data_IF_313672004168
#
_entry.id   IF_313672004168
#
_cell.length_a   1.000
_cell.length_b   1.000
_cell.length_c   1.000
_cell.angle_alpha   90.00
_cell.angle_beta   90.00
_cell.angle_gamma   90.00
#
_symmetry.space_group_name_H-M   'P 1'
#
loop_
_entity.id
_entity.type
_entity.pdbx_description
1 polymer ?
#
# COMPACT_ATOMS: atom_id res chain seq x y z
N UNK A 1 -10.24 -29.06 3.73
CA UNK A 1 -9.47 -30.06 5.18
C UNK A 1 -8.02 -29.22 5.73
N UNK A 2 -6.96 -29.04 4.60
CA UNK A 2 -5.94 -28.63 4.42
C UNK A 2 -5.82 -26.56 4.57
N UNK A 3 -6.81 -26.60 3.72
CA UNK A 3 -7.10 -24.78 4.20
C UNK A 3 -7.85 -24.63 5.38
N UNK A 4 -8.62 -24.97 5.68
CA UNK A 4 -9.50 -25.05 6.79
C UNK A 4 -8.84 -25.06 8.11
N UNK A 5 -7.80 -25.71 8.36
CA UNK A 5 -6.43 -26.25 9.26
C UNK A 5 -5.90 -25.19 9.09
N UNK A 6 -5.26 -24.69 8.28
CA UNK A 6 -3.96 -23.83 8.04
C UNK A 6 -4.01 -21.79 7.69
N UNK A 7 -5.26 -22.08 6.89
CA UNK A 7 -5.43 -20.64 6.91
C UNK A 7 -6.08 -19.68 8.03
N UNK A 8 -5.42 -18.28 7.98
CA UNK A 8 -5.36 -17.23 9.05
C UNK A 8 -6.52 -16.57 8.46
N UNK A 9 -7.66 -15.81 8.65
CA UNK A 9 -8.23 -14.90 8.37
C UNK A 9 -7.79 -13.63 9.04
N UNK A 10 -7.47 -12.33 8.44
CA UNK A 10 -7.26 -11.38 9.46
C UNK A 10 -8.29 -10.90 10.49
N UNK A 11 -9.62 -11.00 9.68
CA UNK A 11 -10.71 -10.50 10.67
C UNK A 11 -11.11 -11.75 12.40
N UNK A 12 -10.06 -12.60 12.25
CA UNK A 12 -10.36 -13.92 13.37
C UNK A 12 -8.76 -13.15 14.11
N UNK A 13 -8.05 -12.73 13.89
CA UNK A 13 -7.10 -11.63 14.65
C UNK A 13 -7.61 -10.59 15.58
N UNK A 14 -6.86 -11.35 16.82
CA UNK A 14 -7.47 -10.08 17.79
C UNK A 14 -7.14 -8.52 17.79
N UNK A 15 -7.78 -7.81 18.23
CA UNK A 15 -7.24 -6.32 18.13
C UNK A 15 -6.54 -6.06 19.69
N UNK A 16 -5.15 -5.62 19.24
CA UNK A 16 -3.99 -6.01 20.24
C UNK A 16 -4.28 -4.69 21.16
N UNK A 17 -4.02 -4.83 22.67
CA UNK A 17 -4.43 -3.60 23.50
C UNK A 17 -3.15 -2.54 23.17
N UNK A 18 -3.01 -1.90 22.35
CA UNK A 18 -1.98 -1.32 21.97
C UNK A 18 -2.74 -0.29 21.53
N UNK A 19 -2.66 1.29 21.83
CA UNK A 19 -2.72 2.56 20.64
C UNK A 19 -2.58 2.27 19.49
N UNK A 20 -3.19 2.69 18.60
CA UNK A 20 -3.29 2.89 16.63
C UNK A 20 -2.25 4.18 16.65
N UNK A 21 -1.04 4.27 15.91
CA UNK A 21 -0.16 5.25 16.10
C UNK A 21 -1.40 6.48 15.34
N UNK A 22 -0.98 7.60 15.98
CA UNK A 22 -2.13 8.88 15.09
C UNK A 22 -1.25 9.81 15.17
N UNK A 23 -1.10 10.67 14.04
CA UNK A 23 -0.69 12.28 14.33
C UNK A 23 -1.26 13.23 14.88
N UNK A 24 -0.69 14.28 15.77
CA UNK A 24 -1.58 15.23 16.18
C UNK A 24 -1.55 16.35 14.52
N UNK A 25 -2.34 17.27 14.62
CA UNK A 25 -2.98 18.23 13.57
C UNK A 25 -1.33 18.46 13.00
N UNK A 26 -0.66 19.06 13.92
CA UNK A 26 0.61 19.78 13.55
C UNK A 26 1.41 19.35 12.86
N UNK A 27 1.18 17.53 13.22
CA UNK A 27 2.91 16.91 12.91
C UNK A 27 1.96 15.92 11.48
N UNK A 28 0.59 15.69 11.12
CA UNK A 28 -0.19 15.64 9.95
C UNK A 28 0.14 16.76 8.96
N UNK A 29 0.46 17.97 9.27
CA UNK A 29 -0.03 19.01 8.06
C UNK A 29 1.99 18.74 7.85
N UNK A 30 2.64 19.14 8.47
CA UNK A 30 4.61 18.75 8.50
C UNK A 30 4.60 17.38 7.63
N UNK A 31 3.88 16.41 7.79
CA UNK A 31 4.04 15.23 6.67
C UNK A 31 2.93 15.29 5.73
N UNK A 32 2.31 15.88 4.96
CA UNK A 32 1.51 16.35 4.08
C UNK A 32 2.66 17.05 3.12
N UNK A 33 3.11 17.77 3.95
CA UNK A 33 3.83 18.88 2.94
C UNK A 33 5.13 18.46 2.49
N UNK A 34 5.64 17.09 3.32
CA UNK A 34 6.92 16.30 3.66
C UNK A 34 6.23 15.13 1.97
N UNK A 35 5.23 14.49 2.01
CA UNK A 35 5.13 13.88 0.75
C UNK A 35 4.00 14.70 -0.39
N UNK A 36 4.50 16.07 -0.19
CA UNK A 36 3.79 16.72 -1.33
C UNK A 36 2.08 16.92 -1.74
N UNK A 37 1.36 16.57 -0.39
CA UNK A 37 0.08 17.00 -0.62
C UNK A 37 -0.43 18.27 -1.14
N UNK A 38 -1.78 18.43 -1.84
CA UNK A 38 -1.61 19.45 -2.59
C UNK A 38 -3.48 19.71 -2.39
N UNK A 39 -3.30 20.73 -1.98
CA UNK A 39 -5.36 21.36 -1.81
C UNK A 39 -6.22 20.26 -3.00
N UNK A 40 -5.73 20.27 -4.19
CA UNK A 40 -6.20 19.69 -5.28
C UNK A 40 -6.41 18.22 -5.20
N UNK A 41 -6.10 17.49 -4.55
CA UNK A 41 -5.18 15.97 -3.73
C UNK A 41 -6.31 15.85 -2.69
N UNK A 42 -7.03 16.55 -1.73
CA UNK A 42 -7.92 16.53 -1.00
C UNK A 42 -9.39 16.71 -1.57
N UNK A 43 -9.27 17.82 -2.68
CA UNK A 43 -10.46 18.47 -3.26
C UNK A 43 -11.29 17.14 -4.62
N UNK A 44 -9.83 16.77 -5.21
CA UNK A 44 -10.47 15.90 -6.47
C UNK A 44 -10.19 14.60 -6.49
N UNK A 45 -9.65 14.12 -5.46
CA UNK A 45 -9.55 12.68 -5.12
C UNK A 45 -10.10 12.00 -3.64
N UNK A 46 -9.67 12.65 -2.66
CA UNK A 46 -9.76 12.14 -1.03
C UNK A 46 -11.08 12.19 -0.62
N UNK A 47 -11.58 13.73 -1.00
CA UNK A 47 -12.81 14.15 -0.93
C UNK A 47 -13.64 13.10 -1.32
N UNK A 48 -14.08 12.90 -2.67
CA UNK A 48 -14.97 12.65 -3.44
C UNK A 48 -14.81 11.30 -2.95
N UNK A 49 -13.55 10.58 -3.03
CA UNK A 49 -13.82 8.75 -2.53
C UNK A 49 -14.25 8.83 -1.12
N UNK A 50 -14.08 9.56 -0.43
CA UNK A 50 -14.70 9.41 1.42
C UNK A 50 -16.26 9.80 1.07
N UNK A 51 -16.58 10.74 -0.06
CA UNK A 51 -18.08 10.85 0.37
C UNK A 51 -18.82 9.89 -0.24
N UNK A 52 -18.40 9.99 -1.25
CA UNK A 52 -18.93 8.82 -2.26
C UNK A 52 -18.77 7.21 -2.13
N UNK A 53 -17.53 6.60 -1.89
CA UNK A 53 -16.99 5.18 -1.85
C UNK A 53 -16.79 5.09 -3.39
N UNK A 54 -15.99 6.18 -4.05
CA UNK A 54 -16.28 6.25 -5.69
C UNK A 54 -15.26 6.96 -6.21
N UNK A 55 -14.27 6.80 -6.69
CA UNK A 55 -13.78 7.55 -7.52
C UNK A 55 -14.09 8.64 -8.14
N UNK A 56 -13.61 10.34 -7.98
CA UNK A 56 -13.96 11.02 -9.36
C UNK A 56 -14.24 10.36 -10.62
N UNK A 57 -14.66 10.98 -11.60
CA UNK A 57 -15.19 10.85 -13.05
C UNK A 57 -13.87 11.72 -13.27
N UNK A 58 -12.96 10.89 -14.24
CA UNK A 58 -12.14 11.99 -15.24
C UNK A 58 -11.49 11.59 -16.35
N UNK A 59 -10.59 11.86 -17.28
CA UNK A 59 -10.01 11.25 -18.41
C UNK A 59 -9.01 10.24 -18.43
N UNK A 60 -9.25 9.08 -19.26
CA UNK A 60 -8.10 8.56 -19.11
C UNK A 60 -6.76 9.19 -19.93
N UNK A 61 -6.02 8.40 -19.39
CA UNK A 61 -4.33 9.70 -19.78
C UNK A 61 -4.08 10.75 -19.45
N UNK A 62 -2.97 10.87 -19.65
CA UNK A 62 -2.44 12.59 -19.69
C UNK A 62 -1.45 12.71 -20.66
N UNK A 63 -1.97 13.64 -21.44
CA UNK A 63 -0.89 14.24 -22.41
C UNK A 63 -0.08 15.34 -22.36
N UNK A 64 -0.17 15.87 -21.36
CA UNK A 64 0.09 17.01 -20.52
C UNK A 64 1.94 16.72 -20.20
N UNK A 65 3.47 16.81 -20.57
CA UNK A 65 4.34 16.18 -20.29
C UNK A 65 4.79 16.79 -18.96
N UNK A 66 5.61 15.77 -18.12
CA UNK A 66 5.87 16.25 -17.40
C UNK A 66 7.18 17.38 -17.04
N UNK A 67 6.73 18.14 -16.01
CA UNK A 67 7.71 19.62 -16.35
C UNK A 67 9.18 19.38 -15.72
N UNK A 68 9.89 18.56 -16.54
CA UNK A 68 11.33 17.76 -16.07
C UNK A 68 12.42 18.61 -15.94
N UNK A 69 12.09 20.14 -15.93
CA UNK A 69 13.49 20.82 -16.01
C UNK A 69 12.64 21.88 -14.55
N UNK A 70 11.61 21.82 -14.30
CA UNK A 70 11.18 21.67 -12.57
C UNK A 70 11.68 21.43 -11.70
N UNK A 71 11.95 22.91 -10.75
CA UNK A 71 12.19 22.37 -8.97
C UNK A 71 11.42 21.80 -8.11
N UNK A 72 9.59 21.96 -8.94
CA UNK A 72 9.16 21.19 -7.83
C UNK A 72 9.20 19.68 -8.09
N UNK A 73 9.01 19.10 -6.68
CA UNK A 73 8.86 17.84 -6.54
C UNK A 73 8.10 16.96 -7.49
N UNK A 74 8.05 15.99 -7.89
CA UNK A 74 6.80 15.10 -8.40
C UNK A 74 7.06 13.75 -7.99
N UNK A 75 5.58 13.28 -7.39
CA UNK A 75 5.82 12.28 -6.89
C UNK A 75 6.18 11.13 -7.84
N UNK A 76 6.98 10.00 -7.94
CA UNK A 76 7.33 8.76 -8.94
C UNK A 76 6.26 8.04 -9.68
N UNK A 77 4.89 8.17 -9.34
CA UNK A 77 3.87 7.67 -9.84
C UNK A 77 3.30 8.40 -11.13
N UNK A 78 3.43 9.64 -10.93
CA UNK A 78 3.64 10.75 -11.86
C UNK A 78 4.18 10.24 -13.23
N UNK A 79 5.31 9.19 -13.20
CA UNK A 79 6.11 9.05 -14.34
C UNK A 79 5.67 7.31 -15.16
N UNK A 80 4.47 7.14 -14.26
CA UNK A 80 4.15 5.65 -14.98
C UNK A 80 2.21 5.90 -15.10
N UNK A 81 1.85 7.34 -15.15
CA UNK A 81 0.57 7.40 -15.85
C UNK A 81 0.74 7.54 -17.67
N UNK A 82 -0.22 6.60 -18.33
CA UNK A 82 -0.48 6.63 -19.91
C UNK A 82 -0.44 7.97 -20.64
N UNK A 83 -0.18 8.69 -21.35
CA UNK A 83 -0.13 9.72 -22.37
C UNK A 83 -1.55 9.92 -23.39
N UNK A 84 -2.21 8.75 -22.75
CA UNK A 84 -3.66 8.82 -24.01
C UNK A 84 -4.08 7.55 -23.80
N UNK A 85 -5.41 7.61 -23.89
CA UNK A 85 -6.29 6.53 -23.85
C UNK A 85 -6.33 5.79 -24.66
N UNK A 86 -6.41 3.79 -24.10
CA UNK A 86 -6.36 3.04 -25.34
C UNK A 86 -6.94 1.98 -24.93
N UNK A 87 -7.45 1.51 -25.47
CA UNK A 87 -8.30 0.16 -25.95
C UNK A 87 -7.71 -0.92 -24.96
N UNK A 88 -8.18 -1.69 -24.19
CA UNK A 88 -8.44 -2.69 -23.53
C UNK A 88 -8.56 -4.14 -24.07
N UNK A 89 -7.38 -5.14 -23.37
CA UNK A 89 -7.87 -6.77 -24.33
C UNK A 89 -7.74 -7.53 -23.43
N UNK A 90 -8.49 -8.45 -23.30
CA UNK A 90 -9.71 -8.58 -23.91
C UNK A 90 -10.49 -7.27 -22.99
N UNK A 91 -12.06 -6.94 -23.85
CA UNK A 91 -12.63 -6.05 -23.24
C UNK A 91 -13.63 -6.67 -22.17
N UNK A 92 -13.57 -6.07 -21.07
CA UNK A 92 -14.49 -6.66 -19.84
C UNK A 92 -15.38 -5.54 -19.66
N UNK A 93 -16.43 -5.89 -19.70
CA UNK A 93 -17.69 -5.04 -19.25
C UNK A 93 -17.57 -4.56 -17.73
N UNK A 94 -18.13 -3.37 -17.17
CA UNK A 94 -18.42 -3.06 -15.93
C UNK A 94 -18.76 -3.79 -14.64
N UNK A 95 -20.09 -5.12 -15.47
CA UNK A 95 -20.76 -5.85 -14.79
C UNK A 95 -20.03 -6.64 -14.23
N UNK A 96 -18.66 -7.53 -15.48
CA UNK A 96 -18.49 -8.40 -14.89
C UNK A 96 -16.96 -8.28 -14.16
N UNK A 97 -16.82 -6.91 -14.23
CA UNK A 97 -14.93 -6.55 -13.49
C UNK A 97 -14.89 -7.31 -12.09
N UNK A 98 -16.27 -7.27 -11.31
CA UNK A 98 -16.11 -7.99 -10.00
C UNK A 98 -16.37 -8.93 -9.99
N UNK A 99 -16.39 -10.05 -10.90
CA UNK A 99 -17.09 -11.10 -10.89
C UNK A 99 -15.57 -12.16 -11.33
N UNK A 100 -14.54 -11.17 -12.78
CA UNK A 100 -13.57 -11.38 -13.00
C UNK A 100 -11.99 -11.38 -12.06
N UNK A 101 -12.11 -10.30 -10.97
CA UNK A 101 -11.39 -9.91 -10.54
C UNK A 101 -10.81 -10.22 -9.09
N UNK A 102 -10.65 -10.96 -8.29
CA UNK A 102 -10.35 -10.67 -6.67
C UNK A 102 -9.19 -9.85 -6.35
N UNK A 103 -9.12 -9.34 -5.26
CA UNK A 103 -9.18 -8.46 -4.64
C UNK A 103 -8.29 -9.11 -3.35
N UNK A 104 -9.03 -10.66 -2.79
CA UNK A 104 -8.13 -11.05 -1.95
C UNK A 104 -7.08 -11.42 -2.12
N UNK A 105 -5.72 -11.33 -1.22
CA UNK A 105 -4.65 -11.50 -1.00
C UNK A 105 -4.29 -12.63 0.19
N UNK A 106 -2.88 -13.26 -0.45
CA UNK A 106 -2.79 -14.16 1.14
C UNK A 106 -1.37 -13.79 1.03
N UNK A 107 -0.82 -13.53 2.48
CA UNK A 107 0.55 -12.97 3.02
C UNK A 107 1.34 -14.34 3.85
N UNK A 108 2.08 -14.32 3.18
CA UNK A 108 3.30 -15.03 4.27
C UNK A 108 4.19 -16.03 3.07
N UNK A 109 4.19 -17.29 3.79
CA UNK A 109 5.48 -18.10 2.28
C UNK A 109 4.60 -19.17 1.54
N UNK A 110 4.64 -18.98 0.87
CA UNK A 110 4.17 -19.84 -0.54
C UNK A 110 4.35 -20.82 -0.62
N UNK A 111 5.22 -21.79 -0.31
CA UNK A 111 6.27 -22.78 -0.07
C UNK A 111 6.24 -23.09 -1.26
N UNK A 112 6.51 -24.53 -1.48
CA UNK A 112 7.19 -25.16 -3.14
C UNK A 112 5.90 -25.56 -3.52
N UNK A 113 5.20 -25.05 -4.83
CA UNK A 113 3.91 -25.25 -6.07
C UNK A 113 4.18 -26.71 -6.37
N UNK A 114 5.00 -27.38 -6.36
CA UNK A 114 5.28 -28.63 -6.88
C UNK A 114 5.54 -29.49 -5.49
N UNK A 115 5.12 -29.27 -4.83
CA UNK A 115 4.97 -30.36 -3.36
C UNK A 115 3.97 -30.25 -2.95
N UNK A 116 2.80 -30.87 -3.01
CA UNK A 116 1.40 -30.63 -2.13
C UNK A 116 1.41 -31.18 -0.61
N UNK A 117 1.86 -30.27 -0.07
CA UNK A 117 2.21 -30.17 1.59
C UNK A 117 0.76 -29.40 2.24
N UNK A 118 0.27 -29.90 3.57
CA UNK A 118 -0.50 -28.69 4.10
C UNK A 118 -0.36 -27.58 4.69
N UNK A 119 1.50 -27.69 4.86
CA UNK A 119 2.20 -26.22 5.05
C UNK A 119 1.85 -25.06 4.19
N UNK A 120 1.59 -25.81 2.92
CA UNK A 120 1.67 -24.45 2.06
C UNK A 120 0.82 -23.80 2.05
N UNK A 121 -0.34 -24.17 2.89
CA UNK A 121 -1.77 -23.40 2.95
C UNK A 121 -1.86 -22.80 4.07
N UNK A 122 -0.59 -22.43 5.14
CA UNK A 122 -0.25 -21.41 5.68
C UNK A 122 0.07 -20.15 5.97
N UNK A 123 -1.34 -19.27 5.56
CA UNK A 123 -1.07 -18.27 4.80
C UNK A 123 -2.06 -17.52 5.79
N UNK A 124 -1.75 -15.93 5.70
CA UNK A 124 -2.97 -15.10 6.48
C UNK A 124 -3.91 -14.55 4.99
N UNK A 125 -4.92 -15.02 5.37
CA UNK A 125 -5.80 -14.36 4.19
C UNK A 125 -6.45 -12.98 4.38
N UNK A 126 -6.12 -11.99 3.59
CA UNK A 126 -7.12 -10.93 3.83
C UNK A 126 -7.77 -10.31 2.61
N UNK A 127 -8.64 -9.91 2.84
CA UNK A 127 -9.91 -9.60 1.82
C UNK A 127 -9.75 -8.39 0.91
N UNK A 128 -8.78 -7.79 0.61
CA UNK A 128 -8.20 -6.94 -0.06
C UNK A 128 -6.75 -6.15 0.18
N UNK A 129 -6.12 -5.54 -0.56
CA UNK A 129 -4.87 -5.20 -0.43
C UNK A 129 -4.94 -3.99 0.58
N UNK A 130 -5.66 -3.02 0.27
CA UNK A 130 -5.66 -1.55 1.14
C UNK A 130 -6.21 -1.85 2.86
N UNK A 131 -5.45 -2.03 3.75
CA UNK A 131 -5.20 -1.95 5.08
C UNK A 131 -5.83 -0.50 5.63
N UNK A 132 -6.32 -0.48 7.07
CA UNK A 132 -6.57 0.24 7.86
C UNK A 132 -5.39 -0.10 8.58
N UNK A 133 -5.31 1.25 9.81
CA UNK A 133 -4.26 1.13 10.60
C UNK A 133 -4.60 0.17 11.57
N UNK A 134 -5.57 -0.24 11.85
CA UNK A 134 -5.87 -1.62 12.86
C UNK A 134 -5.61 -2.83 12.39
N UNK A 135 -5.86 -2.63 11.26
CA UNK A 135 -5.85 -4.01 10.43
C UNK A 135 -4.02 -4.31 10.28
N UNK A 136 -3.33 -3.42 9.97
CA UNK A 136 -1.83 -3.42 10.17
C UNK A 136 -1.50 -3.55 11.52
N UNK A 137 -2.12 -2.94 12.93
CA UNK A 137 -1.83 -3.13 13.80
C UNK A 137 -2.00 -4.63 14.55
N UNK A 138 -2.65 -5.25 13.77
CA UNK A 138 -3.04 -6.74 14.26
C UNK A 138 -1.79 -7.21 13.65
N UNK A 139 -1.70 -7.45 12.27
CA UNK A 139 -0.57 -8.48 11.75
C UNK A 139 1.04 -7.72 12.71
N UNK A 140 1.10 -6.39 12.65
CA UNK A 140 2.37 -6.25 13.35
C UNK A 140 2.44 -6.63 14.83
N UNK A 141 1.23 -7.55 15.48
CA UNK A 141 1.06 -8.09 16.85
C UNK A 141 1.04 -9.78 16.69
N UNK A 142 0.78 -9.83 15.59
CA UNK A 142 0.07 -11.38 15.41
C UNK A 142 1.40 -12.12 16.37
N UNK A 143 0.76 -13.06 17.00
CA UNK A 143 1.68 -13.68 17.67
C UNK A 143 0.82 -15.61 17.43
N UNK A 144 0.90 -16.18 16.14
CA UNK A 144 0.54 -16.89 15.32
C UNK A 144 1.94 -18.18 15.18
N UNK A 145 2.07 -18.81 15.14
CA UNK A 145 2.68 -20.23 15.25
C UNK A 145 2.99 -20.45 13.51
N UNK A 146 3.75 -20.07 12.96
CA UNK A 146 4.69 -20.27 11.36
C UNK A 146 4.55 -18.91 10.61
N UNK A 147 4.11 -17.66 11.43
CA UNK A 147 4.01 -16.18 11.14
C UNK A 147 4.92 -15.63 11.99
N UNK A 148 6.08 -14.89 11.22
CA UNK A 148 7.12 -13.56 12.14
C UNK A 148 7.26 -12.55 11.05
N UNK A 149 6.67 -11.58 11.83
CA UNK A 149 6.37 -10.41 11.17
C UNK A 149 7.43 -9.74 11.76
N UNK A 150 8.04 -8.28 10.42
CA UNK A 150 9.91 -7.47 10.66
C UNK A 150 9.26 -6.60 9.76
N UNK A 151 9.22 -5.40 10.58
CA UNK A 151 8.96 -3.70 9.80
C UNK A 151 10.74 -2.92 9.63
N UNK A 152 10.75 -2.92 8.45
CA UNK A 152 11.74 -2.31 7.73
C UNK A 152 11.80 -1.05 7.83
N UNK A 153 12.38 0.50 8.21
CA UNK A 153 12.26 1.69 7.32
C UNK A 153 12.80 1.87 6.15
N UNK A 154 11.85 2.55 5.73
CA UNK A 154 12.28 3.30 4.28
C UNK A 154 12.90 4.55 4.95
N UNK A 155 12.82 4.77 5.76
CA UNK A 155 13.38 6.64 6.11
C UNK A 155 14.97 6.10 6.24
N UNK A 156 15.77 7.35 6.10
CA UNK A 156 16.97 7.58 5.92
C UNK A 156 17.52 9.01 5.93
N UNK A 157 18.79 9.19 6.75
CA UNK A 157 19.37 10.03 6.98
C UNK A 157 19.97 11.49 6.34
N UNK A 158 19.27 12.49 5.95
CA UNK A 158 18.96 13.00 4.95
C UNK A 158 20.42 13.22 3.90
N UNK A 159 21.12 13.25 4.77
CA UNK A 159 23.18 13.79 4.09
C UNK A 159 23.54 12.74 3.87
N UNK A 160 22.69 11.21 3.77
CA UNK A 160 23.37 9.59 3.01
C UNK A 160 22.21 10.05 1.32
N UNK A 161 23.48 9.17 0.14
CA UNK A 161 23.02 8.80 -0.39
C UNK A 161 22.00 8.29 -0.91
N UNK A 162 20.81 8.40 -1.57
CA UNK A 162 19.82 7.54 -2.23
C UNK A 162 20.17 5.88 -2.17
N UNK A 163 20.91 5.63 -2.58
CA UNK A 163 21.43 4.19 -3.23
C UNK A 163 22.35 3.70 -1.96
N UNK A 164 22.77 4.38 -1.19
CA UNK A 164 23.06 3.11 0.42
C UNK A 164 22.46 3.06 0.93
N UNK A 165 20.84 3.74 1.08
CA UNK A 165 20.02 3.91 1.63
C UNK A 165 19.17 2.46 1.14
N UNK A 166 19.09 2.29 -0.06
CA UNK A 166 18.55 1.27 -0.92
C UNK A 166 19.24 -0.04 -0.32
N UNK A 167 20.58 -0.15 -0.27
CA UNK A 167 21.46 -0.97 0.11
C UNK A 167 21.33 -1.49 1.69
N UNK A 168 21.25 -0.24 1.85
CA UNK A 168 20.95 -0.66 3.75
C UNK A 168 19.38 -1.52 4.20
N UNK A 169 18.39 -0.82 3.06
CA UNK A 169 17.21 -2.13 3.03
C UNK A 169 17.36 -3.71 2.60
N UNK A 170 18.35 -3.41 1.97
CA UNK A 170 18.81 -5.04 1.04
C UNK A 170 19.45 -6.13 2.50
N UNK A 171 20.50 -5.65 3.12
CA UNK A 171 21.02 -5.81 4.62
C UNK A 171 19.44 -6.29 5.56
N UNK A 172 18.74 -5.53 6.12
CA UNK A 172 18.17 -5.49 6.41
C UNK A 172 16.57 -6.56 6.13
N UNK A 173 16.71 -6.56 4.84
CA UNK A 173 15.72 -7.72 4.32
C UNK A 173 16.41 -9.01 4.76
N UNK A 174 17.48 -9.33 3.97
CA UNK A 174 18.12 -10.52 4.46
C UNK A 174 18.16 -11.20 5.61
N UNK A 175 19.18 -9.94 6.94
CA UNK A 175 18.31 -9.98 8.24
C UNK A 175 17.19 -10.47 8.79
N UNK A 176 15.84 -9.71 8.14
CA UNK A 176 14.72 -10.98 8.64
C UNK A 176 14.80 -11.80 8.22
N UNK A 177 14.88 -12.06 6.54
CA UNK A 177 15.11 -13.90 6.00
C UNK A 177 15.47 -14.53 6.68
N UNK A 178 16.81 -14.35 7.28
CA UNK A 178 17.88 -15.20 7.88
C UNK A 178 16.83 -15.41 9.45
N UNK A 179 16.44 -14.82 9.87
CA UNK A 179 15.60 -14.84 11.24
C UNK A 179 14.33 -15.77 10.89
N UNK A 180 13.58 -15.73 9.50
CA UNK A 180 12.70 -16.35 9.70
C UNK A 180 11.29 -15.65 9.42
N UNK A 181 11.33 -14.40 8.84
CA UNK A 181 10.43 -13.49 8.81
C UNK A 181 9.58 -14.10 7.42
N UNK A 182 8.57 -13.78 7.39
CA UNK A 182 7.75 -14.57 6.59
C UNK A 182 6.59 -13.02 5.79
N UNK A 183 6.56 -12.62 6.65
CA UNK A 183 6.29 -11.04 6.03
C UNK A 183 6.88 -9.82 6.95
N UNK A 184 7.44 -8.78 5.65
CA UNK A 184 8.09 -7.82 5.78
C UNK A 184 7.01 -6.15 5.50
N UNK A 185 7.45 -5.19 6.43
CA UNK A 185 6.63 -4.09 6.24
C UNK A 185 7.25 -2.95 6.03
N UNK A 186 7.66 -2.31 4.94
CA UNK A 186 8.47 -1.44 4.36
C UNK A 186 7.43 0.54 4.80
N UNK A 187 8.20 0.54 6.17
CA UNK A 187 7.19 1.49 6.91
C UNK A 187 8.08 3.10 6.15
N UNK A 188 7.97 4.14 6.24
CA UNK A 188 8.06 5.37 5.82
C UNK A 188 7.40 6.52 6.98
N UNK A 189 7.28 5.46 8.36
CA UNK A 189 7.03 6.54 9.45
C UNK A 189 8.12 6.79 10.36
N UNK A 190 8.47 7.89 11.03
CA UNK A 190 9.67 8.51 11.51
C UNK A 190 10.00 9.56 10.30
N UNK A 191 9.95 10.11 9.52
CA UNK A 191 9.93 11.11 8.19
C UNK A 191 10.14 12.33 9.52
N UNK A 192 11.17 13.14 9.93
CA UNK A 192 11.23 14.43 10.55
C UNK A 192 12.15 15.28 9.66
N UNK A 193 12.93 16.37 10.49
CA UNK A 193 13.74 17.12 10.08
C UNK A 193 15.05 16.56 9.48
N UNK A 194 15.57 15.25 10.03
CA UNK A 194 17.05 14.71 9.60
C UNK A 194 16.62 13.39 8.61
N UNK A 195 15.73 13.40 8.65
CA UNK A 195 14.99 12.00 8.13
C UNK A 195 14.27 11.94 7.00
N UNK A 196 14.37 11.48 6.07
CA UNK A 196 13.57 11.80 4.87
C UNK A 196 13.20 10.01 4.58
N UNK A 197 11.86 10.27 3.84
CA UNK A 197 11.28 8.63 3.09
C UNK A 197 11.96 8.54 1.61
N UNK A 198 12.48 7.38 1.48
CA UNK A 198 12.64 6.90 0.37
C UNK A 198 11.21 6.80 -0.39
N UNK A 199 11.12 7.05 -1.95
CA UNK A 199 10.00 6.85 -2.83
C UNK A 199 9.46 5.57 -2.13
N UNK A 200 8.06 5.48 -1.74
CA UNK A 200 7.31 4.38 -1.57
C UNK A 200 7.61 3.54 -2.71
N UNK A 201 7.08 3.76 -4.23
CA UNK A 201 7.03 3.43 -5.20
C UNK A 201 8.79 2.76 -5.63
N UNK A 202 9.98 3.42 -5.74
CA UNK A 202 11.42 2.95 -5.38
C UNK A 202 11.19 1.27 -4.70
N UNK A 203 11.02 1.95 -3.33
CA UNK A 203 11.17 0.84 -1.80
C UNK A 203 10.55 -0.02 -2.65
N UNK A 204 9.86 -0.81 -2.78
CA UNK A 204 8.84 -1.22 -3.49
C UNK A 204 9.33 -1.93 -4.22
N UNK A 205 9.61 -1.29 -5.79
CA UNK A 205 10.67 -1.68 -6.84
C UNK A 205 11.78 -2.48 -6.45
N UNK A 206 12.15 -1.95 -5.72
CA UNK A 206 13.86 -2.43 -5.64
C UNK A 206 13.69 -3.16 -4.58
N UNK A 207 12.90 -3.59 -3.40
CA UNK A 207 12.38 -5.21 -2.17
C UNK A 207 12.12 -6.03 -3.48
N UNK A 208 10.98 -5.77 -4.23
CA UNK A 208 10.69 -6.79 -4.88
C UNK A 208 11.34 -7.61 -6.14
N UNK A 209 12.64 -6.83 -6.60
CA UNK A 209 13.55 -7.12 -7.31
C UNK A 209 14.67 -7.97 -6.76
N UNK A 210 15.16 -7.48 -5.67
CA UNK A 210 16.02 -8.32 -4.61
C UNK A 210 15.82 -9.12 -4.21
N UNK A 211 14.53 -9.53 -3.54
CA UNK A 211 13.57 -10.82 -3.74
C UNK A 211 13.66 -11.78 -4.80
N UNK A 212 13.38 -11.37 -5.28
CA UNK A 212 13.28 -12.15 -6.84
C UNK A 212 14.73 -12.47 -7.23
N UNK A 213 16.11 -11.58 -7.30
CA UNK A 213 17.19 -11.79 -7.84
C UNK A 213 17.95 -13.02 -6.93
N UNK A 214 17.68 -12.58 -5.60
CA UNK A 214 17.92 -13.76 -4.49
C UNK A 214 17.34 -15.01 -4.05
N UNK A 215 16.16 -15.28 -5.21
CA UNK A 215 15.04 -16.58 -5.00
C UNK A 215 14.02 -16.50 -3.66
N UNK A 216 14.15 -15.42 -2.56
CA UNK A 216 13.61 -15.44 -1.99
C UNK A 216 12.02 -15.14 -1.64
N UNK A 217 11.30 -14.32 -3.02
CA UNK A 217 10.01 -13.49 -3.51
C UNK A 217 8.81 -14.51 -2.35
N UNK A 218 9.25 -15.96 -3.17
CA UNK A 218 8.16 -16.85 -2.55
C UNK A 218 8.00 -16.97 -1.30
N UNK A 219 9.04 -16.67 -0.29
CA UNK A 219 9.17 -17.00 1.17
C UNK A 219 8.67 -15.48 2.25
N UNK A 220 8.63 -14.41 1.42
CA UNK A 220 7.98 -13.05 2.13
C UNK A 220 7.53 -12.60 1.23
N UNK A 221 6.29 -12.18 1.85
CA UNK A 221 5.00 -10.77 1.44
C UNK A 221 5.96 -9.52 1.82
N UNK A 222 5.34 -8.74 0.80
CA UNK A 222 5.95 -7.09 1.33
C UNK A 222 4.85 -6.73 1.45
N UNK A 223 4.25 -6.03 2.41
CA UNK A 223 3.67 -5.06 2.99
C UNK A 223 3.82 -3.57 2.93
N UNK A 224 3.45 -2.24 2.33
CA UNK A 224 3.63 -1.27 2.64
C UNK A 224 3.00 -0.68 3.57
N UNK A 225 4.05 0.56 4.46
CA UNK A 225 3.01 1.48 5.39
C UNK A 225 3.47 2.94 5.17
N UNK A 226 2.63 3.86 4.08
CA UNK A 226 3.35 4.73 3.69
C UNK A 226 2.51 5.89 3.84
N UNK A 227 2.90 6.82 3.91
CA UNK A 227 2.00 8.38 4.03
C UNK A 227 2.20 8.68 2.37
N UNK A 228 2.77 8.50 1.16
CA UNK A 228 3.00 8.40 0.34
C UNK A 228 1.29 8.64 -0.82
N UNK A 229 1.17 7.36 -0.80
CA UNK A 229 0.04 7.15 -1.76
C UNK A 229 -1.69 7.53 -1.14
N UNK A 230 -2.48 7.88 -1.66
CA UNK A 230 -3.81 8.78 -1.82
C UNK A 230 -4.61 8.82 -3.12
N UNK A 231 -4.24 8.39 -4.27
CA UNK A 231 -5.12 8.14 -5.58
C UNK A 231 -4.92 6.75 -5.96
N UNK A 232 -5.93 6.16 -6.31
CA UNK A 232 -6.11 4.87 -7.26
C UNK A 232 -4.81 4.68 -7.73
N UNK A 233 -4.46 5.44 -8.73
CA UNK A 233 -3.55 5.23 -9.58
C UNK A 233 -1.96 4.82 -8.85
N UNK A 234 -1.64 5.10 -7.81
CA UNK A 234 -0.94 5.25 -6.55
C UNK A 234 -0.76 3.76 -6.50
N UNK A 235 -1.83 3.32 -5.86
CA UNK A 235 -2.18 2.02 -5.43
C UNK A 235 -2.09 0.86 -6.86
N UNK A 236 -2.64 1.60 -7.63
CA UNK A 236 -2.48 0.24 -8.69
C UNK A 236 -0.98 -0.05 -8.75
N UNK A 237 -0.41 1.06 -8.95
CA UNK A 237 1.52 1.29 -9.66
C UNK A 237 2.09 0.21 -8.57
N UNK A 238 1.91 0.53 -7.00
CA UNK A 238 2.47 -0.27 -5.91
C UNK A 238 1.75 -1.84 -6.16
N UNK A 239 1.20 -2.02 -6.28
CA UNK A 239 0.40 -3.65 -6.38
C UNK A 239 1.31 -3.94 -7.68
N UNK A 240 1.36 -3.52 -8.69
CA UNK A 240 2.32 -4.07 -9.97
C UNK A 240 3.22 -3.84 -9.61
N UNK A 241 4.00 -3.38 -8.92
CA UNK A 241 5.51 -3.18 -8.33
C UNK A 241 5.73 -4.17 -7.61
N UNK A 242 4.64 -5.15 -6.80
CA UNK A 242 4.96 -5.84 -5.99
C UNK A 242 4.73 -6.05 -4.88
N UNK A 243 3.90 -5.13 -3.90
CA UNK A 243 3.28 -4.61 -3.17
C UNK A 243 2.37 -5.90 -2.74
N UNK A 244 1.75 -6.37 -1.91
CA UNK A 244 1.07 -7.60 -1.25
C UNK A 244 0.39 -6.84 -1.08
N UNK A 245 0.24 -5.57 0.17
CA UNK A 245 -0.89 -4.86 0.69
C UNK A 245 -0.07 -3.71 0.91
N UNK A 246 -1.11 -2.33 1.02
CA UNK A 246 -0.93 -1.51 1.86
C UNK A 246 -1.56 -0.82 2.45
N UNK A 247 -0.90 0.20 3.50
CA UNK A 247 -1.70 1.11 4.42
C UNK A 247 -1.23 2.42 4.27
N UNK A 248 -2.13 3.23 3.60
CA UNK A 248 -1.87 4.49 4.00
C UNK A 248 -2.16 5.48 4.38
N UNK A 249 -1.13 5.20 5.65
CA UNK A 249 -1.97 6.02 6.87
C UNK A 249 -2.06 7.63 7.15
N UNK A 250 -1.62 7.81 6.13
CA UNK A 250 -2.02 9.62 6.31
C UNK A 250 -2.72 9.93 5.51
N UNK A 251 -3.19 9.37 4.18
CA UNK A 251 -4.44 9.42 3.59
C UNK A 251 -5.65 9.21 4.21
N UNK A 252 -5.37 8.07 5.12
CA UNK A 252 -6.47 7.73 6.01
C UNK A 252 -7.11 8.86 7.51
N UNK A 253 -5.39 9.31 7.39
CA UNK A 253 -5.33 10.55 8.73
C UNK A 253 -5.93 11.67 8.57
N UNK A 254 -5.73 11.56 7.03
CA UNK A 254 -5.83 13.31 6.37
C UNK A 254 -7.33 13.31 5.93
N UNK A 255 -8.38 12.51 6.24
CA UNK A 255 -9.68 12.55 6.38
C UNK A 255 -10.30 13.14 7.15
N UNK A 256 -9.42 12.95 8.60
CA UNK A 256 -10.63 13.47 9.92
C UNK A 256 -9.83 15.05 9.93
N UNK A 257 -8.73 15.49 8.91
CA UNK A 257 -9.42 17.01 8.59
C UNK A 257 -9.93 17.76 7.51
N UNK A 258 -10.71 17.16 7.06
CA UNK A 258 -11.95 17.08 6.03
C UNK A 258 -12.81 17.43 6.89
N UNK A 259 -13.31 16.42 8.04
CA UNK A 259 -14.14 16.56 8.94
C UNK A 259 -13.89 18.19 10.09
N UNK A 260 -13.13 18.06 9.94
CA UNK A 260 -12.67 18.94 11.07
C UNK A 260 -12.54 20.63 10.51
N UNK A 261 -12.64 20.63 9.00
CA UNK A 261 -12.75 21.77 8.10
C UNK A 261 -14.22 22.05 7.74
N UNK A 262 -15.14 21.12 8.26
CA UNK A 262 -16.74 21.48 7.50
C UNK A 262 -16.57 20.92 6.23
N UNK A 263 -16.04 19.96 5.56
CA UNK A 263 -15.99 19.74 4.08
C UNK A 263 -16.21 18.05 3.80
N UNK A 264 -16.36 17.40 5.27
CA UNK A 264 -17.42 16.26 5.17
C UNK A 264 -17.91 16.55 5.86
N UNK A 265 -19.23 16.04 5.97
CA UNK A 265 -20.61 15.73 7.20
C UNK A 265 -20.83 13.89 7.36
N UNK A 266 -19.45 13.34 7.52
CA UNK A 266 -19.70 11.68 7.74
C UNK A 266 -18.84 11.66 9.36
N UNK A 267 -19.13 10.23 9.61
CA UNK A 267 -18.52 9.82 10.53
C UNK A 267 -16.99 9.29 10.11
N UNK A 268 -15.55 9.45 10.77
CA UNK A 268 -14.61 9.22 10.42
C UNK A 268 -14.65 7.61 9.72
N UNK A 269 -15.12 6.56 10.86
CA UNK A 269 -14.52 5.12 10.15
C UNK A 269 -14.96 4.82 9.04
N UNK A 270 -16.59 5.41 8.68
CA UNK A 270 -17.22 5.49 7.09
C UNK A 270 -16.90 6.39 6.29
N UNK A 271 -16.45 7.42 6.56
CA UNK A 271 -15.62 8.24 5.74
C UNK A 271 -14.07 7.18 5.29
N UNK A 272 -13.88 6.57 6.20
CA UNK A 272 -12.51 5.68 5.64
C UNK A 272 -12.85 4.52 5.11
N UNK A 273 -14.18 3.91 5.23
CA UNK A 273 -14.27 2.67 4.99
C UNK A 273 -14.89 3.22 3.28
N UNK A 274 -15.76 3.93 2.77
CA UNK A 274 -15.70 4.46 1.62
C UNK A 274 -14.18 5.03 1.20
N UNK A 275 -13.30 5.36 1.67
CA UNK A 275 -12.50 6.03 0.72
C UNK A 275 -11.39 4.31 0.32
N UNK A 276 -11.53 3.28 1.04
CA UNK A 276 -10.95 2.21 0.82
C UNK A 276 -11.36 1.55 -0.52
N UNK A 277 -13.20 1.56 -0.08
CA UNK A 277 -14.04 0.90 -0.80
C UNK A 277 -13.97 1.71 -2.77
N UNK A 278 -13.32 2.64 -2.32
CA UNK A 278 -13.45 3.52 -3.93
C UNK A 278 -11.94 3.16 -4.23
N UNK A 279 -11.10 3.06 -3.67
CA UNK A 279 -10.03 2.54 -4.17
C UNK A 279 -9.93 1.08 -4.79
N UNK A 280 -10.35 0.20 -3.81
CA UNK A 280 -10.45 -0.67 -3.97
C UNK A 280 -11.23 -1.13 -5.77
N UNK A 281 -12.51 -0.71 -5.75
CA UNK A 281 -13.44 -0.73 -7.01
C UNK A 281 -12.81 0.12 -8.34
N UNK A 282 -11.29 1.27 -7.56
CA UNK A 282 -10.83 1.86 -9.04
C UNK A 282 -9.44 0.40 -9.38
N UNK A 283 -8.53 -0.21 -8.41
CA UNK A 283 -8.13 -1.13 -8.51
C UNK A 283 -8.62 -2.46 -9.31
N UNK A 284 -9.98 -3.00 -8.96
CA UNK A 284 -10.79 -4.16 -9.63
C UNK A 284 -10.61 -3.30 -11.42
N UNK A 285 -11.70 -2.33 -11.16
CA UNK A 285 -11.57 -1.82 -12.58
C UNK A 285 -10.00 -1.75 -13.85
N UNK A 286 -8.87 -1.45 -12.86
CA UNK A 286 -7.47 -1.42 -13.82
C UNK A 286 -7.13 -2.67 -14.20
N UNK A 287 -7.40 -3.92 -12.99
CA UNK A 287 -7.04 -5.19 -13.09
C UNK A 287 -8.02 -5.94 -13.94
N UNK A 288 -9.33 -5.61 -14.50
CA UNK A 288 -9.99 -6.30 -14.99
C UNK A 288 -9.74 -5.43 -16.82
N UNK A 289 -9.23 -4.51 -16.93
CA UNK A 289 -9.11 -3.86 -18.03
C UNK A 289 -7.33 -3.82 -18.77
N UNK A 290 -6.52 -4.65 -17.43
CA UNK A 290 -5.04 -5.16 -18.19
C UNK A 290 -5.28 -6.47 -18.65
N UNK A 291 -6.41 -7.04 -18.57
CA UNK A 291 -6.61 -8.89 -19.18
C UNK A 291 -6.32 -9.71 -18.14
#
# INVERSE_FOLDING_TARGET
EWLDNNLINLCDLKIPNKKVPTHTKEERARLQKAFGYTYEDFRTSILPMALNGAESIGAMGIDTPLAVLSNRHQPLFNYFKQLFAQVTNPPIDSIREKIVTSTTVYLGKDGNVLEEKPENCKNLKINNPILTNTDLLKIKNMKVEGFKVETIPITYYKNTSIEKAIDHIFVEVDRAHREGANIIILSDRGVDENHVAIPSLLAVGAVQHYLVQTKKRTSMAVILESGEPRDVHHFATLLGYGASAINPYLAQESIQELIDLNMLDKDYYAAVDDYNNAIISGIVKIAAKMG
#
